data_IF_339653115967
#
_entry.id   IF_339653115967
#
_cell.length_a   1.000
_cell.length_b   1.000
_cell.length_c   1.000
_cell.angle_alpha   90.00
_cell.angle_beta   90.00
_cell.angle_gamma   90.00
#
_symmetry.space_group_name_H-M   'P 1'
#
loop_
_entity.id
_entity.type
_entity.pdbx_description
1 polymer ?
#
# COMPACT_ATOMS: atom_id res chain seq x y z
N UNK A 1 -2.81 -8.00 -21.05
CA UNK A 1 -3.44 -8.75 -19.80
C UNK A 1 -2.18 -9.78 -19.28
N UNK A 2 -2.10 -9.89 -18.08
CA UNK A 2 -0.92 -10.86 -17.61
C UNK A 2 -2.01 -11.78 -16.38
N UNK A 3 -1.81 -13.16 -17.32
CA UNK A 3 -2.31 -14.01 -17.24
C UNK A 3 -2.00 -15.67 -16.19
N UNK A 4 -0.32 -15.59 -16.06
CA UNK A 4 -0.02 -16.32 -15.05
C UNK A 4 1.33 -15.49 -14.61
N UNK A 5 1.48 -15.24 -13.11
CA UNK A 5 3.07 -15.50 -12.74
C UNK A 5 3.47 -16.70 -12.62
N UNK A 6 5.00 -16.76 -12.71
CA UNK A 6 5.80 -17.41 -12.01
C UNK A 6 6.62 -17.38 -10.32
N UNK A 7 5.24 -17.81 -9.54
CA UNK A 7 5.06 -17.27 -8.15
C UNK A 7 5.88 -17.94 -7.67
N UNK A 8 6.44 -19.72 -7.70
CA UNK A 8 7.45 -20.36 -7.50
C UNK A 8 8.82 -20.10 -7.54
N UNK A 9 8.83 -19.28 -8.85
CA UNK A 9 10.26 -19.02 -8.99
C UNK A 9 10.78 -17.55 -8.43
N UNK A 10 9.74 -17.00 -8.42
CA UNK A 10 10.16 -15.74 -7.69
C UNK A 10 10.68 -15.85 -6.21
N UNK A 11 9.53 -16.61 -5.53
CA UNK A 11 9.81 -17.24 -4.02
C UNK A 11 10.92 -17.43 -4.00
N UNK A 12 11.11 -18.84 -4.59
CA UNK A 12 12.50 -19.52 -4.56
C UNK A 12 13.57 -18.52 -4.35
N UNK A 13 13.89 -17.57 -5.63
CA UNK A 13 14.86 -16.28 -5.51
C UNK A 13 14.17 -15.06 -4.45
N UNK A 14 13.28 -15.29 -3.68
CA UNK A 14 13.18 -14.09 -2.40
C UNK A 14 13.55 -15.34 -1.26
N UNK A 15 13.63 -16.31 -1.17
CA UNK A 15 13.81 -16.99 0.05
C UNK A 15 15.34 -17.28 0.17
N UNK A 16 16.21 -16.95 -1.28
CA UNK A 16 17.39 -16.92 -1.08
C UNK A 16 18.39 -15.51 -0.62
N UNK A 17 17.12 -14.65 -0.02
CA UNK A 17 17.48 -13.18 0.11
C UNK A 17 17.83 -12.81 -1.09
N UNK A 18 17.82 -12.96 -2.55
CA UNK A 18 18.29 -11.90 -3.05
C UNK A 18 16.89 -10.97 -3.55
N UNK A 19 16.78 -9.88 -4.39
CA UNK A 19 16.08 -9.34 -4.58
C UNK A 19 15.60 -9.49 -6.20
N UNK A 20 14.24 -9.73 -6.56
CA UNK A 20 14.05 -10.27 -8.24
C UNK A 20 13.29 -8.46 -8.85
N UNK A 21 13.93 -8.34 -9.96
CA UNK A 21 13.75 -7.59 -10.66
C UNK A 21 13.25 -8.13 -11.88
N UNK A 22 12.19 -7.52 -12.09
CA UNK A 22 10.82 -7.51 -13.55
C UNK A 22 11.12 -6.90 -14.15
N UNK A 23 10.65 -7.59 -15.43
CA UNK A 23 10.68 -6.62 -16.80
C UNK A 23 9.53 -6.60 -16.67
N UNK A 24 8.83 -5.71 -17.99
CA UNK A 24 7.57 -5.63 -18.26
C UNK A 24 7.01 -6.63 -19.58
N UNK A 25 7.57 -7.58 -19.56
CA UNK A 25 7.56 -8.64 -20.37
C UNK A 25 7.14 -9.77 -20.22
N UNK A 26 6.21 -10.25 -21.40
CA UNK A 26 5.46 -11.72 -20.94
C UNK A 26 5.63 -12.48 -22.31
N UNK A 27 5.21 -13.64 -21.68
CA UNK A 27 5.49 -14.46 -22.99
C UNK A 27 4.37 -15.43 -23.50
N UNK A 28 3.77 -15.78 -24.56
CA UNK A 28 2.52 -17.02 -24.83
C UNK A 28 3.43 -18.35 -24.35
N UNK A 29 2.18 -19.27 -24.66
CA UNK A 29 2.77 -20.69 -24.67
C UNK A 29 3.47 -20.97 -25.65
N UNK A 30 3.21 -19.80 -27.29
CA UNK A 30 4.13 -20.25 -27.97
C UNK A 30 5.69 -19.85 -28.23
N UNK A 31 6.07 -19.25 -27.19
CA UNK A 31 7.09 -18.28 -26.60
C UNK A 31 6.98 -17.01 -27.37
N UNK A 32 6.05 -16.09 -28.09
CA UNK A 32 6.28 -14.96 -28.45
C UNK A 32 6.37 -14.22 -27.48
N UNK A 33 7.40 -13.09 -27.34
CA UNK A 33 7.43 -11.68 -26.48
C UNK A 33 6.13 -11.00 -26.94
N UNK A 34 5.73 -10.09 -25.69
CA UNK A 34 4.91 -9.20 -26.02
C UNK A 34 5.13 -8.35 -24.51
N UNK A 35 5.24 -6.97 -24.92
CA UNK A 35 5.63 -5.60 -23.94
C UNK A 35 4.12 -5.28 -22.75
N UNK A 36 4.09 -5.53 -22.13
CA UNK A 36 3.16 -5.25 -20.97
C UNK A 36 3.24 -3.76 -20.54
N UNK A 37 1.97 -3.36 -20.24
CA UNK A 37 2.13 -2.41 -19.28
C UNK A 37 2.91 -2.53 -17.62
N UNK A 38 3.86 -2.01 -16.94
CA UNK A 38 4.56 -1.77 -16.33
C UNK A 38 3.41 -2.19 -14.91
N UNK A 39 2.75 -1.74 -14.30
CA UNK A 39 2.20 -1.17 -13.39
C UNK A 39 0.47 -2.23 -13.40
N UNK A 40 0.32 -3.04 -14.81
CA UNK A 40 -0.44 -4.10 -14.85
C UNK A 40 0.56 -5.70 -14.23
N UNK A 41 1.74 -5.69 -14.49
CA UNK A 41 2.77 -6.70 -14.20
C UNK A 41 2.93 -6.06 -13.00
N UNK A 42 3.35 -5.33 -12.21
CA UNK A 42 3.37 -4.77 -10.91
C UNK A 42 2.11 -5.62 -9.88
N UNK A 43 1.28 -5.45 -10.24
CA UNK A 43 -0.22 -5.28 -9.83
C UNK A 43 -0.88 -6.86 -9.59
N UNK A 44 -0.34 -7.12 -10.54
CA UNK A 44 -0.83 -9.13 -10.99
C UNK A 44 0.67 -9.95 -10.22
N UNK A 45 1.73 -9.16 -10.00
CA UNK A 45 2.79 -10.35 -9.50
C UNK A 45 2.54 -10.12 -8.01
N UNK A 46 2.03 -8.71 -7.71
CA UNK A 46 1.90 -8.62 -5.69
C UNK A 46 0.65 -9.11 -5.52
N UNK A 47 -0.61 -9.54 -6.74
CA UNK A 47 -1.58 -10.36 -5.98
C UNK A 47 -1.27 -11.10 -5.81
N UNK A 48 -0.51 -11.47 -6.91
CA UNK A 48 -0.02 -13.74 -7.42
C UNK A 48 0.36 -14.00 -5.84
N UNK A 49 1.85 -13.09 -5.49
CA UNK A 49 2.72 -13.00 -4.62
C UNK A 49 2.15 -13.14 -2.84
N UNK A 50 0.84 -12.36 -2.71
CA UNK A 50 -0.07 -12.08 -1.49
C UNK A 50 1.34 -10.89 -0.90
N UNK A 51 1.59 -10.06 -1.61
CA UNK A 51 2.36 -9.08 -1.32
C UNK A 51 1.87 -8.21 -0.16
N UNK A 52 2.38 -7.62 0.96
CA UNK A 52 2.30 -6.91 2.45
C UNK A 52 2.02 -5.36 1.77
N UNK A 53 2.85 -5.12 0.51
CA UNK A 53 2.37 -3.90 -0.04
C UNK A 53 2.85 -3.82 -1.90
N UNK A 54 2.18 -2.66 -1.94
CA UNK A 54 2.35 -2.55 -3.31
C UNK A 54 3.14 -1.18 -3.51
N UNK A 55 3.75 -0.50 -4.04
CA UNK A 55 4.19 0.82 -3.72
C UNK A 55 4.42 1.06 -5.34
N UNK A 56 3.89 2.31 -6.13
CA UNK A 56 4.20 3.00 -7.28
C UNK A 56 5.17 4.32 -6.95
N UNK A 57 6.13 4.11 -7.80
CA UNK A 57 6.68 5.12 -7.68
C UNK A 57 6.67 6.18 -8.71
N UNK A 58 5.81 7.34 -8.99
CA UNK A 58 5.22 7.92 -10.00
C UNK A 58 5.59 9.49 -10.09
N UNK A 59 5.26 10.42 -11.37
CA UNK A 59 4.98 11.46 -11.16
C UNK A 59 3.72 12.09 -10.19
N UNK A 60 2.63 11.99 -10.21
CA UNK A 60 1.85 11.63 -9.12
C UNK A 60 2.27 11.85 -7.62
N UNK A 61 2.28 13.18 -6.96
CA UNK A 61 2.29 13.10 -5.65
C UNK A 61 1.33 12.43 -4.52
N UNK A 62 0.15 11.94 -5.36
CA UNK A 62 -0.64 11.46 -4.06
C UNK A 62 -2.17 11.64 -4.87
N UNK A 63 -3.30 11.18 -4.04
CA UNK A 63 -4.65 11.84 -3.96
C UNK A 63 -5.19 12.91 -3.58
N UNK A 64 -5.96 13.63 -3.99
CA UNK A 64 -6.18 14.88 -3.18
C UNK A 64 -7.46 14.99 -2.83
N UNK A 65 -8.21 14.84 -2.18
CA UNK A 65 -9.45 15.57 -1.38
C UNK A 65 -10.83 15.71 -2.91
N UNK A 66 -9.98 16.77 -3.51
CA UNK A 66 -10.76 17.70 -4.68
C UNK A 66 -9.90 17.13 -5.61
N UNK A 67 -9.77 16.02 -6.96
CA UNK A 67 -9.25 16.20 -7.59
C UNK A 67 -9.65 16.94 -8.98
N UNK A 68 -8.54 17.73 -9.78
CA UNK A 68 -8.54 18.95 -10.54
C UNK A 68 -8.41 19.86 -9.60
N UNK A 69 -8.70 20.15 -8.85
CA UNK A 69 -8.30 21.66 -7.93
C UNK A 69 -7.00 21.47 -7.84
N UNK A 70 -6.40 22.92 -7.50
CA UNK A 70 -4.84 23.21 -7.05
C UNK A 70 -4.24 22.62 -6.00
N UNK A 71 -3.04 22.38 -5.45
CA UNK A 71 -3.04 21.56 -4.61
C UNK A 71 -2.72 23.20 -3.63
N UNK A 72 -2.92 22.62 -2.32
CA UNK A 72 -2.75 23.95 -1.30
C UNK A 72 -2.90 23.56 -0.02
N UNK A 73 -3.53 24.39 1.37
CA UNK A 73 -3.62 23.73 2.47
C UNK A 73 -5.50 23.23 2.40
N UNK A 74 -6.21 24.22 1.73
CA UNK A 74 -7.44 23.50 1.04
C UNK A 74 -7.64 22.16 0.23
N UNK A 75 -6.84 21.84 -0.04
CA UNK A 75 -6.78 20.66 -0.68
C UNK A 75 -5.73 19.76 -0.93
N UNK A 76 -5.33 19.33 0.66
CA UNK A 76 -4.23 18.40 1.23
C UNK A 76 -4.15 16.82 -0.06
N UNK A 77 -3.25 15.98 0.09
CA UNK A 77 -2.80 15.01 -0.32
C UNK A 77 -3.77 14.20 1.24
N UNK A 78 -4.73 12.85 0.42
CA UNK A 78 -5.27 12.22 1.17
C UNK A 78 -4.36 11.39 1.64
N UNK A 79 -3.22 11.22 2.82
CA UNK A 79 -2.25 9.96 2.94
C UNK A 79 -2.24 8.74 3.24
N UNK A 80 -3.79 8.33 3.45
CA UNK A 80 -4.66 7.27 3.95
C UNK A 80 -6.04 7.42 3.40
N UNK A 81 -6.29 6.40 2.42
CA UNK A 81 -7.54 6.35 1.79
C UNK A 81 -8.09 5.24 1.78
N UNK A 82 -8.81 4.57 2.16
CA UNK A 82 -9.95 2.87 2.65
C UNK A 82 -10.33 2.68 1.25
N UNK A 83 -10.49 1.61 0.68
CA UNK A 83 -10.69 0.72 -0.58
C UNK A 83 -12.01 1.60 -0.73
N UNK A 84 -13.08 1.62 0.26
CA UNK A 84 -14.77 1.92 0.16
C UNK A 84 -14.21 3.33 -1.11
N UNK A 85 -13.75 3.93 -0.08
CA UNK A 85 -13.58 5.66 -0.72
C UNK A 85 -12.51 5.34 -1.71
N UNK A 86 -11.51 4.93 -1.94
CA UNK A 86 -10.67 4.54 -3.50
C UNK A 86 -11.60 4.29 -4.42
N UNK A 87 -13.03 3.36 -4.26
CA UNK A 87 -13.45 2.79 -5.24
C UNK A 87 -14.60 4.04 -5.92
N UNK A 88 -15.29 4.46 -4.53
CA UNK A 88 -16.48 5.86 -5.06
C UNK A 88 -14.99 7.16 -5.43
N UNK A 89 -14.33 7.39 -5.16
CA UNK A 89 -13.62 8.63 -6.15
C UNK A 89 -13.29 8.37 -7.34
N UNK A 90 -12.64 6.67 -7.57
CA UNK A 90 -12.50 5.87 -9.01
C UNK A 90 -13.68 5.98 -9.95
N UNK A 91 -14.98 6.22 -9.38
CA UNK A 91 -16.11 6.06 -10.46
C UNK A 91 -16.45 7.68 -10.38
N UNK A 92 -16.12 8.16 -10.09
CA UNK A 92 -16.22 9.74 -10.26
C UNK A 92 -14.97 10.45 -11.07
N UNK A 93 -13.57 9.94 -11.55
CA UNK A 93 -12.68 10.06 -12.15
C UNK A 93 -13.38 9.88 -13.82
N UNK A 94 -12.24 10.71 -14.32
CA UNK A 94 -12.77 10.05 -16.02
C UNK A 94 -11.95 8.92 -16.47
N UNK A 95 -12.03 8.10 -17.37
CA UNK A 95 -11.42 6.88 -17.32
C UNK A 95 -10.07 7.14 -17.80
N UNK A 96 -8.63 6.96 -16.99
CA UNK A 96 -7.74 6.83 -17.26
C UNK A 96 -7.19 6.79 -18.32
N UNK A 97 -6.42 7.63 -19.13
CA UNK A 97 -6.03 6.73 -20.37
C UNK A 97 -4.06 7.08 -20.52
N UNK A 98 -3.84 7.68 -19.50
CA UNK A 98 -1.98 7.98 -19.47
C UNK A 98 -1.76 7.69 -17.92
N UNK A 99 -0.72 6.65 -17.80
CA UNK A 99 -0.04 6.88 -16.81
C UNK A 99 0.44 8.19 -15.77
N UNK A 100 0.29 9.04 -16.44
CA UNK A 100 0.43 10.83 -15.75
C UNK A 100 -1.05 11.06 -14.95
N UNK A 101 -2.07 10.36 -15.19
CA UNK A 101 -3.68 10.31 -14.95
C UNK A 101 -3.40 9.44 -13.59
N UNK A 102 -3.76 10.47 -12.60
CA UNK A 102 -4.44 9.98 -10.93
C UNK A 102 -5.25 8.89 -11.34
N UNK A 103 -6.29 8.72 -11.56
CA UNK A 103 -7.36 7.68 -11.60
C UNK A 103 -6.45 6.08 -12.69
N UNK A 104 -5.30 6.38 -13.47
CA UNK A 104 -4.66 5.50 -13.55
C UNK A 104 -3.92 4.67 -12.53
N UNK A 105 -2.95 5.22 -12.20
CA UNK A 105 -2.59 4.61 -10.21
C UNK A 105 -3.80 3.95 -9.66
N UNK A 106 -4.45 4.90 -8.99
CA UNK A 106 -5.69 4.39 -7.89
C UNK A 106 -6.80 3.40 -8.49
N UNK A 107 -6.69 3.05 -9.82
CA UNK A 107 -7.33 1.72 -10.04
C UNK A 107 -6.69 0.67 -10.38
N UNK A 108 -4.96 0.81 -10.10
CA UNK A 108 -4.39 -0.45 -9.32
C UNK A 108 -4.13 -0.59 -8.56
N UNK A 109 -4.18 0.30 -7.57
CA UNK A 109 -4.20 -0.02 -6.11
C UNK A 109 -5.77 -0.60 -6.09
N UNK A 110 -6.76 -0.32 -6.06
CA UNK A 110 -7.75 -0.64 -5.74
C UNK A 110 -7.76 -2.42 -6.10
N UNK A 111 -7.52 -2.59 -7.55
CA UNK A 111 -7.37 -3.94 -7.98
C UNK A 111 -6.59 -4.72 -6.92
N UNK A 112 -5.01 -4.21 -6.76
CA UNK A 112 -4.20 -4.92 -5.68
C UNK A 112 -5.09 -5.06 -4.03
N UNK A 113 -5.80 -3.98 -3.80
CA UNK A 113 -6.25 -4.47 -2.53
C UNK A 113 -7.44 -5.84 -2.29
N UNK A 114 -8.36 -5.49 -3.84
CA UNK A 114 -8.97 -6.24 -3.77
C UNK A 114 -8.30 -7.38 -4.42
N UNK A 115 -7.24 -7.95 -4.68
CA UNK A 115 -6.71 -9.25 -4.61
C UNK A 115 -6.07 -9.90 -3.72
N UNK A 116 -6.21 -9.30 -2.23
CA UNK A 116 -5.54 -9.60 -1.43
C UNK A 116 -4.47 -8.53 -0.80
N UNK A 117 -3.71 -7.86 -1.28
CA UNK A 117 -2.63 -7.40 -0.87
C UNK A 117 -2.96 -5.75 0.08
N UNK A 118 -2.37 -6.01 1.02
CA UNK A 118 -3.02 -5.03 2.39
C UNK A 118 -2.86 -3.98 2.18
N UNK A 119 -2.10 -3.25 1.37
CA UNK A 119 -1.61 -2.32 1.20
C UNK A 119 -1.37 -1.51 -0.01
N UNK A 120 -1.55 -0.84 -0.44
CA UNK A 120 -1.04 -0.11 -2.11
C UNK A 120 -0.94 1.45 -1.62
N UNK A 121 0.53 1.74 -2.55
CA UNK A 121 1.15 3.16 -2.09
C UNK A 121 1.13 3.66 -3.39
N UNK A 122 0.82 5.19 -3.59
CA UNK A 122 0.98 6.19 -4.64
C UNK A 122 2.72 7.33 -4.12
N UNK A 123 3.25 6.90 -4.35
CA UNK A 123 4.18 8.10 -3.58
C UNK A 123 5.10 9.03 -5.06
N UNK A 124 5.72 10.12 -5.00
CA UNK A 124 6.36 10.79 -5.61
C UNK A 124 7.98 10.46 -5.64
N UNK A 125 8.24 10.25 -7.12
CA UNK A 125 9.88 9.67 -7.25
C UNK A 125 10.32 11.25 -7.14
N UNK A 126 9.86 12.15 -7.27
CA UNK A 126 10.92 13.35 -7.87
C UNK A 126 11.13 14.19 -6.21
N UNK A 127 10.42 13.81 -4.93
CA UNK A 127 11.42 13.77 -3.87
C UNK A 127 12.06 12.66 -3.40
N UNK A 128 13.19 13.22 -3.02
CA UNK A 128 14.32 12.39 -2.47
C UNK A 128 14.40 11.97 -1.21
N UNK A 129 14.57 10.13 -1.05
CA UNK A 129 14.31 9.58 -0.35
C UNK A 129 12.31 8.90 -0.21
N UNK A 130 11.78 9.71 -1.07
CA UNK A 130 10.32 9.12 -0.92
C UNK A 130 10.20 7.61 -0.56
N UNK A 131 11.06 6.88 -0.91
CA UNK A 131 10.19 5.41 -0.39
C UNK A 131 10.69 5.07 0.71
N UNK A 132 11.78 5.41 1.26
CA UNK A 132 12.37 5.53 2.94
C UNK A 132 11.09 6.04 3.49
N UNK A 133 10.98 6.93 3.69
CA UNK A 133 10.06 8.39 4.30
C UNK A 133 8.82 7.31 4.11
N UNK A 134 8.33 7.05 3.14
CA UNK A 134 6.93 6.54 3.02
C UNK A 134 6.97 4.38 3.66
N UNK A 135 8.07 4.36 4.14
CA UNK A 135 8.13 2.96 4.59
C UNK A 135 8.31 3.02 6.17
N UNK A 136 9.52 4.27 6.31
CA UNK A 136 9.50 4.29 8.13
C UNK A 136 9.37 5.26 8.73
N UNK A 137 8.51 6.09 7.99
CA UNK A 137 7.69 7.38 8.77
C UNK A 137 6.29 7.50 8.90
N UNK A 138 5.52 7.38 10.21
CA UNK A 138 4.23 7.01 10.20
C UNK A 138 3.26 8.20 8.81
N UNK A 139 3.36 9.10 8.95
CA UNK A 139 2.45 10.09 8.55
C UNK A 139 2.75 9.87 6.70
N UNK A 140 3.89 8.72 6.25
CA UNK A 140 3.70 8.94 5.07
C UNK A 140 3.89 10.78 3.83
N UNK A 141 4.17 9.98 2.90
CA UNK A 141 4.83 11.11 1.79
C UNK A 141 3.73 11.44 0.58
N UNK A 142 2.50 10.32 0.55
CA UNK A 142 1.94 9.98 -0.38
C UNK A 142 0.47 9.62 -0.07
N UNK A 143 -0.30 8.68 -1.15
CA UNK A 143 -1.43 8.11 -0.76
C UNK A 143 -1.28 6.73 -0.62
N UNK A 144 -1.56 6.01 0.56
CA UNK A 144 -1.83 4.87 0.48
C UNK A 144 -3.65 4.66 0.64
N UNK A 145 -3.98 3.62 -0.12
CA UNK A 145 -5.24 2.79 -0.09
C UNK A 145 -5.24 1.49 0.61
N UNK A 146 -5.90 1.09 1.34
CA UNK A 146 -6.00 0.04 2.29
C UNK A 146 -7.47 -0.61 2.51
N UNK A 147 -7.58 -2.06 2.51
CA UNK A 147 -8.83 -2.83 3.11
C UNK A 147 -9.06 -2.37 4.16
N UNK A 148 -8.58 -2.28 5.34
CA UNK A 148 -8.98 -2.09 6.96
C UNK A 148 -8.55 -0.89 6.86
N UNK A 149 -9.39 -0.32 7.57
CA UNK A 149 -8.96 0.97 8.43
C UNK A 149 -7.78 0.88 9.73
N UNK A 150 -7.09 1.38 9.32
CA UNK A 150 -5.51 1.41 10.34
C UNK A 150 -6.26 1.84 11.41
N UNK A 151 -6.19 1.04 12.51
CA UNK A 151 -6.84 1.00 13.73
C UNK A 151 -7.30 2.71 14.34
N UNK A 152 -8.36 2.72 14.71
CA UNK A 152 -8.90 4.11 15.22
C UNK A 152 -8.11 4.20 16.13
N UNK A 153 -7.39 4.87 16.89
CA UNK A 153 -7.09 5.27 18.14
C UNK A 153 -8.45 5.81 18.93
N UNK A 154 -8.57 4.52 19.58
CA UNK A 154 -9.81 5.47 20.84
C UNK A 154 -9.49 5.33 22.16
N UNK A 155 -10.35 5.94 22.85
CA UNK A 155 -10.27 6.11 24.46
C UNK A 155 -10.07 4.44 25.06
N UNK A 156 -9.35 3.80 25.51
CA UNK A 156 -9.60 2.39 26.13
C UNK A 156 -10.94 2.03 27.21
N UNK A 157 -11.69 1.29 26.86
CA UNK A 157 -13.09 0.83 27.87
C UNK A 157 -12.22 -0.34 28.89
N UNK A 158 -13.80 -0.58 29.54
CA UNK A 158 -13.04 -1.31 30.91
C UNK A 158 -12.72 -2.89 30.11
N UNK A 159 -13.07 -3.06 28.81
CA UNK A 159 -13.54 -4.44 27.91
C UNK A 159 -12.35 -4.41 27.29
N UNK A 160 -10.94 -3.68 27.51
CA UNK A 160 -9.93 -3.70 26.73
C UNK A 160 -8.71 -3.35 27.85
N UNK A 161 -9.10 -3.54 29.44
CA UNK A 161 -7.74 -3.94 30.21
C UNK A 161 -7.27 -5.00 30.43
N UNK A 162 -7.87 -6.20 29.51
CA UNK A 162 -7.45 -7.18 29.64
C UNK A 162 -6.00 -7.79 29.09
N UNK A 163 -6.72 -7.01 27.19
CA UNK A 163 -5.28 -7.16 26.25
C UNK A 163 -4.59 -5.90 26.72
N UNK A 164 -4.58 -4.90 27.01
CA UNK A 164 -3.49 -4.08 27.55
C UNK A 164 -2.75 -4.64 28.54
N UNK A 165 -3.08 -5.32 29.71
CA UNK A 165 -2.47 -5.80 30.42
C UNK A 165 -1.15 -6.64 30.23
N UNK A 166 -2.07 -7.97 29.03
CA UNK A 166 -1.38 -8.64 28.15
C UNK A 166 -0.29 -7.82 27.61
N UNK A 167 -0.64 -6.98 27.02
CA UNK A 167 0.68 -6.21 25.98
C UNK A 167 1.86 -5.60 27.23
N UNK A 168 1.21 -5.40 28.40
CA UNK A 168 2.27 -4.58 29.41
C UNK A 168 3.14 -5.52 29.49
N UNK A 169 2.35 -6.53 30.28
CA UNK A 169 3.43 -7.72 31.20
C UNK A 169 4.86 -7.88 30.65
N UNK A 170 5.26 -8.17 29.46
CA UNK A 170 6.41 -9.06 28.93
C UNK A 170 7.15 -7.19 29.21
N UNK A 171 6.75 -6.24 29.10
CA UNK A 171 7.65 -5.05 29.51
C UNK A 171 7.74 -4.51 30.85
N UNK A 172 6.97 -5.18 31.66
CA UNK A 172 7.21 -5.09 33.21
C UNK A 172 7.78 -5.86 33.56
N UNK A 173 8.00 -7.42 32.98
CA UNK A 173 8.93 -8.24 33.11
C UNK A 173 10.59 -8.12 32.93
N UNK A 174 10.71 -7.70 31.94
CA UNK A 174 11.95 -7.14 31.42
C UNK A 174 12.29 -5.53 31.82
N UNK A 175 11.93 -5.28 33.08
CA UNK A 175 12.02 -3.96 33.69
C UNK A 175 12.08 -2.57 32.73
N UNK A 176 11.27 -2.78 31.30
CA UNK A 176 11.41 -1.61 30.38
C UNK A 176 9.93 -0.50 31.20
N UNK A 177 9.54 -1.34 32.03
CA UNK A 177 8.45 -0.43 32.28
C UNK A 177 8.16 -0.67 33.80
N UNK A 178 7.37 0.40 34.80
CA UNK A 178 7.56 0.33 36.14
C UNK A 178 6.13 -0.62 36.36
N UNK A 179 6.58 -1.88 37.60
CA UNK A 179 4.95 -2.14 37.97
C UNK A 179 3.80 -1.25 38.32
N UNK A 180 2.91 -0.94 38.04
CA UNK A 180 2.00 -0.22 38.59
C UNK A 180 1.09 -1.31 39.57
N UNK A 181 0.51 -0.94 40.29
CA UNK A 181 -0.62 -1.85 41.46
C UNK A 181 -1.73 -1.16 41.07
N UNK A 182 -2.34 -2.29 40.76
CA UNK A 182 -4.06 -2.43 40.13
C UNK A 182 -5.15 -1.53 40.30
N UNK A 183 -4.79 -1.00 41.55
CA UNK A 183 -5.76 -0.16 42.80
C UNK A 183 -5.44 1.32 42.16
N UNK A 184 -4.62 1.49 41.55
CA UNK A 184 -4.85 3.00 40.77
C UNK A 184 -5.13 2.89 39.18
#
# INVERSE_FOLDING_TARGET
LVRKVDVAGIQRTLDMGALVLLSPFGFSPTGEAFNLAMEEVATSVAIELRADKLIFLTEVSGIRMQPGEPAGDDNPIDTELPLAAAQALLATLPTAQQPTDVGFYLQHCVKACKGGVERSHIIPFALDGSLLLEVYVHDGIGTMVIDEKLEELREATIDDVGGILQLIEPFEKDGTLVKRDRTE
#
